data_IF_738123273891
#
_entry.id   IF_738123273891
#
_cell.length_a   1.000
_cell.length_b   1.000
_cell.length_c   1.000
_cell.angle_alpha   90.00
_cell.angle_beta   90.00
_cell.angle_gamma   90.00
#
_symmetry.space_group_name_H-M   'P 1'
#
loop_
_entity.id
_entity.type
_entity.pdbx_description
1 polymer ?
#
# COMPACT_ATOMS: atom_id res chain seq x y z
N UNK A 1 -0.33 -14.25 -5.76
CA UNK A 1 1.22 -14.33 -5.56
C UNK A 1 1.68 -15.40 -6.44
N UNK A 2 2.75 -15.57 -6.89
CA UNK A 2 3.92 -16.71 -7.93
C UNK A 2 4.81 -16.73 -6.02
N UNK A 3 5.07 -18.13 -6.23
CA UNK A 3 6.69 -18.01 -5.06
C UNK A 3 7.80 -19.12 -6.24
N UNK A 4 8.85 -18.26 -6.50
CA UNK A 4 9.98 -18.48 -7.39
C UNK A 4 10.66 -19.13 -6.16
N UNK A 5 11.44 -20.59 -7.14
CA UNK A 5 12.74 -20.63 -5.90
C UNK A 5 13.86 -20.08 -6.58
N UNK A 6 14.97 -19.19 -6.16
CA UNK A 6 15.79 -18.56 -6.43
C UNK A 6 17.09 -19.53 -6.85
N UNK A 7 17.25 -20.28 -6.76
CA UNK A 7 18.29 -21.65 -7.32
C UNK A 7 17.55 -21.90 -8.37
N UNK A 8 16.67 -22.26 -8.95
CA UNK A 8 15.97 -23.31 -10.06
C UNK A 8 15.54 -22.13 -10.92
N UNK A 9 15.19 -21.23 -10.53
CA UNK A 9 14.38 -19.90 -11.22
C UNK A 9 12.92 -20.00 -12.06
N UNK A 10 12.25 -21.44 -10.72
CA UNK A 10 10.69 -22.38 -11.44
C UNK A 10 10.12 -21.22 -10.48
N UNK A 11 8.60 -21.36 -11.10
CA UNK A 11 7.27 -21.39 -9.92
C UNK A 11 7.23 -22.45 -9.31
N UNK A 12 7.33 -22.42 -7.75
CA UNK A 12 6.81 -23.65 -7.17
C UNK A 12 5.41 -23.69 -6.29
N UNK A 13 5.04 -22.44 -6.88
CA UNK A 13 3.43 -22.53 -6.05
C UNK A 13 2.99 -21.28 -6.64
N UNK A 14 1.54 -21.35 -6.74
CA UNK A 14 0.27 -20.18 -7.03
C UNK A 14 -0.56 -19.94 -6.29
N UNK A 15 -0.64 -19.10 -5.56
CA UNK A 15 -1.77 -18.73 -4.39
C UNK A 15 -2.50 -17.68 -4.86
N UNK A 16 -3.87 -17.85 -4.97
CA UNK A 16 -4.94 -17.06 -4.98
C UNK A 16 -5.07 -16.07 -4.00
N UNK A 17 -5.80 -14.41 -4.59
CA UNK A 17 -5.46 -13.64 -3.64
C UNK A 17 -7.09 -13.14 -3.61
N UNK A 18 -7.89 -13.55 -4.21
CA UNK A 18 -9.32 -13.50 -3.87
C UNK A 18 -9.87 -13.17 -2.57
N UNK A 19 -10.45 -12.28 -2.00
CA UNK A 19 -10.92 -11.22 -2.74
C UNK A 19 -10.38 -9.80 -3.61
N UNK A 20 -9.05 -10.02 -3.21
CA UNK A 20 -7.97 -8.82 -3.36
C UNK A 20 -8.12 -8.76 -4.93
N UNK A 21 -7.70 -7.72 -5.82
CA UNK A 21 -7.58 -7.82 -7.55
C UNK A 21 -6.85 -7.10 -7.63
N UNK A 22 -6.06 -6.86 -8.60
CA UNK A 22 -4.83 -6.27 -9.23
C UNK A 22 -3.83 -5.42 -7.83
N UNK A 23 -2.90 -6.94 -7.95
CA UNK A 23 -2.26 -6.57 -6.81
C UNK A 23 -1.10 -5.87 -7.02
N UNK A 24 -0.63 -4.44 -6.35
CA UNK A 24 0.53 -3.60 -6.90
C UNK A 24 1.78 -3.67 -5.80
N UNK A 25 1.28 -3.84 -4.56
CA UNK A 25 2.39 -3.67 -3.62
C UNK A 25 2.30 -4.92 -2.71
N UNK A 26 3.28 -5.28 -2.56
CA UNK A 26 3.68 -6.57 -1.20
C UNK A 26 4.81 -6.17 0.12
N UNK A 27 4.73 -6.21 1.22
CA UNK A 27 5.14 -6.03 2.30
C UNK A 27 5.65 -7.55 2.89
N UNK A 28 6.75 -7.79 3.30
CA UNK A 28 7.02 -9.26 4.63
C UNK A 28 7.31 -8.72 6.07
N UNK A 29 7.04 -9.87 6.66
CA UNK A 29 6.63 -9.88 8.18
C UNK A 29 7.54 -11.45 7.96
N UNK A 30 8.65 -10.92 8.18
CA UNK A 30 9.48 -11.95 8.46
C UNK A 30 9.22 -13.31 9.63
N UNK A 31 9.32 -12.55 10.64
CA UNK A 31 8.79 -13.18 11.99
C UNK A 31 7.53 -14.00 12.38
N UNK A 32 6.81 -13.50 11.56
CA UNK A 32 5.36 -14.40 11.51
C UNK A 32 5.17 -14.56 10.41
N UNK A 33 5.98 -15.18 9.19
CA UNK A 33 5.30 -15.27 7.71
C UNK A 33 4.02 -14.93 7.70
N UNK A 34 4.06 -13.50 7.28
CA UNK A 34 3.07 -12.72 6.82
C UNK A 34 3.65 -11.89 5.33
N UNK A 35 2.78 -12.10 4.39
CA UNK A 35 2.42 -11.09 3.00
C UNK A 35 1.96 -10.09 3.40
N UNK A 36 2.01 -8.70 3.38
CA UNK A 36 0.69 -7.64 3.32
C UNK A 36 0.54 -7.17 1.73
N UNK A 37 -0.27 -7.56 1.00
CA UNK A 37 -0.61 -7.58 -0.43
C UNK A 37 -1.81 -6.71 -0.84
N UNK A 38 -1.25 -5.37 -1.21
CA UNK A 38 -2.20 -4.06 -1.56
C UNK A 38 -2.75 -4.12 -2.65
N UNK A 39 -3.63 -4.31 -2.92
CA UNK A 39 -4.31 -4.44 -4.03
C UNK A 39 -5.79 -3.45 -4.55
N UNK A 40 -5.37 -2.98 -6.03
CA UNK A 40 -6.12 -1.62 -6.26
C UNK A 40 -7.65 -1.65 -6.03
N UNK A 41 -8.01 -2.35 -5.70
CA UNK A 41 -9.91 -2.70 -5.58
C UNK A 41 -10.01 -2.30 -3.83
N UNK A 42 -9.13 -1.61 -3.22
CA UNK A 42 -9.47 -0.70 -1.92
C UNK A 42 -9.11 -1.97 -0.38
N UNK A 43 -8.43 -2.66 -1.08
CA UNK A 43 -7.85 -3.77 -0.07
C UNK A 43 -6.55 -4.37 -0.01
N UNK A 44 -6.10 -4.70 1.37
CA UNK A 44 -5.48 -5.30 1.80
C UNK A 44 -5.22 -6.78 2.23
N UNK A 45 -4.33 -7.81 1.63
CA UNK A 45 -4.73 -9.06 2.05
C UNK A 45 -3.50 -9.18 2.56
N UNK A 46 -3.88 -9.76 3.83
CA UNK A 46 -2.87 -10.37 4.79
C UNK A 46 -2.87 -11.94 4.29
N UNK A 47 -2.03 -12.37 3.95
CA UNK A 47 -1.53 -14.22 3.16
C UNK A 47 -0.56 -14.65 4.66
N UNK A 48 -0.13 -15.66 4.58
CA UNK A 48 0.47 -16.40 5.78
C UNK A 48 1.30 -16.51 3.89
N UNK A 49 2.85 -16.68 3.80
CA UNK A 49 3.87 -16.47 2.91
C UNK A 49 4.64 -18.27 3.38
N UNK A 50 3.93 -19.54 4.04
CA UNK A 50 4.05 -20.55 3.60
C UNK A 50 2.85 -21.51 3.12
N UNK A 51 1.90 -20.96 3.15
CA UNK A 51 1.00 -21.69 2.71
C UNK A 51 0.06 -21.29 1.85
N UNK A 52 0.37 -19.97 1.57
CA UNK A 52 -0.40 -18.95 0.88
C UNK A 52 -2.21 -18.96 1.34
N UNK A 53 -2.23 -19.14 2.55
CA UNK A 53 -3.76 -18.94 3.37
C UNK A 53 -3.85 -17.93 3.26
N UNK A 54 -5.16 -16.88 2.86
CA UNK A 54 -5.32 -15.69 3.25
C UNK A 54 -5.54 -15.74 5.13
N UNK A 55 -5.14 -15.03 5.77
CA UNK A 55 -5.24 -14.36 6.91
C UNK A 55 -6.58 -13.65 7.47
N UNK A 56 -6.29 -12.29 6.83
CA UNK A 56 -6.90 -11.28 6.83
C UNK A 56 -6.87 -10.58 5.49
N UNK A 57 -8.30 -9.90 5.49
CA UNK A 57 -8.69 -8.80 4.33
C UNK A 57 -9.34 -7.18 5.09
N UNK A 58 -8.07 -6.32 4.79
CA UNK A 58 -8.36 -5.36 5.14
C UNK A 58 -8.37 -3.97 4.19
N UNK A 59 -10.17 -3.22 4.47
CA UNK A 59 -10.45 -2.06 3.72
C UNK A 59 -9.23 -1.45 3.72
N UNK A 60 -8.89 -0.31 2.30
CA UNK A 60 -7.77 0.64 2.52
C UNK A 60 -8.53 1.61 1.21
N UNK A 61 -7.57 2.68 1.56
CA UNK A 61 -7.54 3.44 0.11
C UNK A 61 -7.90 2.97 -1.09
N UNK A 62 -7.98 3.38 -1.86
CA UNK A 62 -8.64 3.44 -3.78
C UNK A 62 -7.00 3.50 -3.95
N UNK A 63 -6.50 2.81 -4.99
CA UNK A 63 -5.61 2.94 -5.97
C UNK A 63 -4.39 2.82 -5.21
N UNK A 64 -4.27 1.61 -4.54
CA UNK A 64 -3.28 0.97 -3.92
C UNK A 64 -2.34 1.15 -4.72
N UNK A 65 -0.52 1.19 -4.23
CA UNK A 65 0.71 1.06 -5.22
C UNK A 65 1.59 0.46 -4.50
N UNK A 66 1.98 0.98 -2.95
CA UNK A 66 3.18 0.96 -2.61
C UNK A 66 2.33 0.13 -0.75
N UNK A 67 3.08 -1.20 -0.32
CA UNK A 67 2.89 -2.16 0.77
C UNK A 67 4.77 -1.23 1.25
N UNK A 68 3.98 -1.24 2.76
CA UNK A 68 5.52 -1.87 3.72
C UNK A 68 5.17 -2.56 5.04
N UNK A 69 6.02 -2.85 6.03
CA UNK A 69 5.86 -3.47 7.20
C UNK A 69 6.61 -2.63 7.88
N UNK A 70 6.19 -2.70 9.62
CA UNK A 70 7.53 -2.34 10.61
C UNK A 70 7.38 -3.32 11.37
N UNK A 71 8.57 -4.16 11.44
CA UNK A 71 8.80 -5.11 12.41
C UNK A 71 8.80 -4.73 14.33
N UNK A 72 8.86 -3.70 14.42
CA UNK A 72 9.26 -2.54 15.61
C UNK A 72 8.00 -2.52 16.13
N UNK A 73 6.89 -1.93 15.16
CA UNK A 73 5.67 -1.55 16.06
C UNK A 73 4.65 -3.02 15.42
N UNK A 74 5.09 -3.83 14.80
CA UNK A 74 3.99 -4.70 14.11
C UNK A 74 2.72 -4.18 13.27
N UNK A 75 3.29 -2.83 12.40
CA UNK A 75 2.38 -2.30 11.57
C UNK A 75 2.29 -2.26 10.14
N UNK A 76 1.52 -2.51 9.60
CA UNK A 76 1.17 -2.97 8.10
C UNK A 76 0.75 -1.78 7.40
N UNK A 77 1.44 -1.16 6.30
CA UNK A 77 1.42 0.44 6.15
C UNK A 77 1.36 0.01 4.00
N UNK A 78 -0.05 0.68 3.68
CA UNK A 78 -0.69 0.86 1.97
C UNK A 78 -0.87 2.23 1.71
N UNK A 79 -0.02 2.62 0.93
CA UNK A 79 -0.22 4.01 0.15
C UNK A 79 -1.30 4.28 -0.70
N UNK A 80 -2.26 4.86 -0.83
CA UNK A 80 -3.34 4.99 -1.90
C UNK A 80 -3.72 6.03 -2.32
N UNK A 81 -2.50 6.18 -3.79
CA UNK A 81 -2.45 6.92 -4.39
C UNK A 81 -3.70 8.18 -4.69
N UNK A 82 -4.84 7.35 -5.67
CA UNK A 82 -6.06 7.60 -5.86
C UNK A 82 -7.24 7.78 -4.47
N UNK A 83 -6.82 7.94 -3.78
CA UNK A 83 -7.74 8.05 -2.12
C UNK A 83 -6.95 9.18 -1.41
N UNK A 84 -5.28 8.99 -2.01
CA UNK A 84 -4.53 10.32 -1.07
C UNK A 84 -4.14 10.24 0.28
N UNK A 85 -4.00 8.58 0.64
CA UNK A 85 -3.90 8.68 1.87
C UNK A 85 -2.84 7.55 1.89
N UNK A 86 -2.61 7.15 3.30
CA UNK A 86 -1.71 6.07 4.35
C UNK A 86 -2.96 5.05 4.58
N UNK A 87 -3.55 3.87 4.58
CA UNK A 87 -4.06 3.34 5.34
C UNK A 87 -3.01 2.08 6.37
N UNK A 88 -3.21 2.57 7.99
CA UNK A 88 -2.02 1.18 8.55
C UNK A 88 -2.71 0.40 9.60
N UNK A 89 -2.25 -0.71 9.28
CA UNK A 89 -3.06 -1.45 9.94
C UNK A 89 -2.53 -2.53 10.75
N UNK A 90 -3.05 -3.08 11.91
CA UNK A 90 -2.19 -3.69 13.26
C UNK A 90 -3.01 -5.05 13.28
N UNK A 91 -2.11 -6.00 14.05
CA UNK A 91 -3.07 -6.92 14.46
C UNK A 91 -3.05 -7.24 16.25
N UNK A 92 -4.75 -6.97 16.12
CA UNK A 92 -4.84 -7.22 17.89
C UNK A 92 -5.26 -8.39 18.03
N UNK A 93 -4.99 -9.49 19.00
CA UNK A 93 -5.03 -10.52 19.28
C UNK A 93 -5.47 -11.43 18.10
N UNK A 94 -4.12 -11.15 17.29
CA UNK A 94 -4.52 -12.19 16.24
C UNK A 94 -5.64 -11.75 15.00
N UNK A 95 -5.64 -10.84 15.02
CA UNK A 95 -7.07 -10.22 14.14
C UNK A 95 -6.64 -8.83 13.48
N UNK A 96 -6.27 -8.78 12.09
CA UNK A 96 -5.39 -7.25 11.35
C UNK A 96 -6.99 -6.66 11.07
N UNK A 97 -6.51 -5.46 11.60
CA UNK A 97 -7.82 -4.08 11.14
C UNK A 97 -7.32 -2.93 10.59
N UNK A 98 -7.47 -1.96 10.05
CA UNK A 98 -7.14 -1.04 10.06
C UNK A 98 -7.65 -0.27 11.31
N UNK A 99 -6.22 0.55 11.70
CA UNK A 99 -5.97 1.42 12.95
C UNK A 99 -6.03 2.34 12.54
N UNK A 100 -5.91 3.24 12.08
CA UNK A 100 -5.71 4.43 11.28
C UNK A 100 -5.88 4.51 9.64
N UNK A 101 -6.17 6.28 9.39
CA UNK A 101 -5.77 6.46 7.51
C UNK A 101 -5.50 8.01 8.24
N UNK A 102 -3.86 7.91 7.49
CA UNK A 102 -3.25 9.38 7.31
C UNK A 102 -3.44 10.17 6.11
N UNK A 103 -3.91 11.40 5.91
CA UNK A 103 -3.97 11.60 4.43
C UNK A 103 -2.96 12.36 3.82
N UNK A 104 -2.79 12.41 2.71
CA UNK A 104 -1.34 12.51 1.86
C UNK A 104 -1.95 13.37 0.72
N UNK A 105 -1.18 13.95 -0.22
CA UNK A 105 -1.59 14.21 -1.48
C UNK A 105 -2.41 13.16 -2.37
N UNK A 106 -3.10 13.29 -3.31
CA UNK A 106 -3.79 12.74 -4.05
C UNK A 106 -2.36 12.35 -5.34
N UNK A 107 -2.35 11.55 -5.29
CA UNK A 107 -1.15 10.85 -6.05
C UNK A 107 0.02 10.58 -5.69
N UNK A 108 0.49 10.72 -4.47
CA UNK A 108 1.18 9.93 -3.68
C UNK A 108 1.35 8.21 -3.24
N UNK A 109 2.61 7.59 -4.12
CA UNK A 109 1.97 6.26 -4.03
C UNK A 109 3.37 5.91 -3.19
N UNK A 110 4.47 6.03 -3.60
CA UNK A 110 5.82 5.24 -3.10
C UNK A 110 6.28 5.23 -1.76
N UNK A 111 6.38 4.54 -0.95
CA UNK A 111 6.34 4.90 0.25
C UNK A 111 7.66 3.96 0.65
N UNK A 112 8.12 4.84 1.83
CA UNK A 112 9.43 3.51 2.72
C UNK A 112 8.79 3.30 3.67
N UNK A 113 9.40 2.98 5.06
CA UNK A 113 9.24 2.43 6.66
C UNK A 113 10.77 2.82 6.82
N UNK A 114 11.42 3.22 8.15
CA UNK A 114 12.46 3.48 8.54
C UNK A 114 12.38 2.73 10.07
N UNK A 115 12.61 1.54 10.28
CA UNK A 115 12.37 0.59 11.23
C UNK A 115 13.22 0.88 12.92
N UNK A 116 14.31 1.80 12.77
CA UNK A 116 14.98 2.77 13.88
C UNK A 116 14.15 3.75 14.20
N UNK A 117 13.47 4.63 13.54
CA UNK A 117 12.54 5.63 13.76
C UNK A 117 11.03 5.62 13.38
N UNK A 118 10.62 4.29 13.64
CA UNK A 118 9.32 4.01 13.05
C UNK A 118 8.55 5.23 12.10
N UNK A 119 9.30 5.58 11.40
CA UNK A 119 8.71 6.88 10.48
C UNK A 119 8.38 6.06 9.53
N UNK A 120 7.12 6.73 8.93
CA UNK A 120 7.29 6.22 7.41
C UNK A 120 7.37 7.55 6.10
N UNK A 121 7.63 7.52 5.11
CA UNK A 121 8.00 8.60 4.24
C UNK A 121 6.84 8.16 3.00
N UNK A 122 6.29 9.01 2.53
CA UNK A 122 5.33 8.89 0.93
C UNK A 122 6.03 10.28 0.62
N UNK A 123 6.39 9.93 -1.28
CA UNK A 123 7.03 10.86 -2.22
C UNK A 123 5.63 11.00 -3.05
N UNK A 124 5.13 12.35 -3.23
CA UNK A 124 4.39 12.67 -4.06
C UNK A 124 4.25 13.98 -4.94
N UNK A 125 3.51 14.22 -5.63
CA UNK A 125 3.71 15.61 -6.20
C UNK A 125 1.91 16.46 -6.51
N UNK A 126 1.74 17.81 -6.39
CA UNK A 126 0.54 18.04 -6.60
C UNK A 126 0.18 18.33 -7.60
N UNK A 127 -1.32 18.14 -7.95
CA UNK A 127 -2.07 18.03 -9.17
C UNK A 127 -2.60 19.02 -8.92
N UNK A 128 -3.18 20.08 -10.20
CA UNK A 128 -4.08 20.64 -10.39
C UNK A 128 -5.48 20.49 -9.95
N UNK A 129 -6.43 21.17 -9.61
CA UNK A 129 -7.71 20.42 -9.02
C UNK A 129 -8.28 19.92 -10.30
N UNK A 130 -9.57 18.84 -9.27
CA UNK A 130 -9.66 18.25 -10.76
C UNK A 130 -10.80 18.79 -11.89
N UNK A 131 -10.16 19.32 -13.67
CA UNK A 131 -11.81 19.47 -14.09
C UNK A 131 -12.75 18.86 -14.49
N UNK A 132 -13.90 18.74 -14.20
CA UNK A 132 -14.76 18.34 -14.20
C UNK A 132 -14.64 17.70 -16.04
N UNK A 133 -14.69 16.13 -15.53
CA UNK A 133 -14.63 15.11 -17.29
C UNK A 133 -15.38 15.71 -18.22
N UNK A 134 -14.85 16.37 -19.29
CA UNK A 134 -15.74 16.28 -20.66
C UNK A 134 -16.60 14.86 -20.75
N UNK A 135 -17.63 15.08 -20.74
CA UNK A 135 -18.72 14.15 -21.45
C UNK A 135 -18.50 13.69 -22.47
N UNK A 136 -18.02 11.99 -22.41
CA UNK A 136 -17.66 11.56 -22.99
C UNK A 136 -16.15 10.86 -23.71
N UNK A 137 -15.02 11.31 -23.02
CA UNK A 137 -14.01 11.05 -23.08
C UNK A 137 -13.75 10.35 -21.81
N UNK A 138 -12.81 8.71 -22.40
CA UNK A 138 -12.63 7.65 -21.64
C UNK A 138 -11.47 8.05 -20.32
N UNK A 139 -11.81 8.07 -19.20
CA UNK A 139 -10.87 7.98 -18.37
C UNK A 139 -9.92 6.79 -18.11
N UNK A 140 -9.45 6.71 -18.71
CA UNK A 140 -8.46 5.83 -19.57
C UNK A 140 -7.26 6.00 -18.19
N UNK A 141 -6.60 4.39 -17.78
CA UNK A 141 -5.17 4.83 -17.18
C UNK A 141 -4.38 5.57 -17.40
N UNK A 142 -4.22 7.10 -16.96
CA UNK A 142 -2.75 7.74 -16.96
C UNK A 142 -3.03 8.74 -18.24
N UNK A 143 -3.47 9.61 -18.04
CA UNK A 143 -2.72 10.79 -18.15
C UNK A 143 -3.76 11.79 -17.87
N UNK A 144 -3.85 12.23 -16.38
CA UNK A 144 -4.31 12.97 -15.70
C UNK A 144 -3.55 14.30 -15.98
N UNK A 145 -4.12 14.91 -15.42
CA UNK A 145 -3.29 16.88 -15.85
C UNK A 145 -1.95 16.98 -15.32
N UNK A 146 -1.14 17.14 -16.49
CA UNK A 146 0.34 17.17 -16.04
C UNK A 146 0.45 17.69 -14.29
N UNK A 147 1.74 17.67 -13.52
CA UNK A 147 1.97 17.97 -12.10
C UNK A 147 1.70 18.88 -12.35
N UNK A 148 1.86 19.86 -11.23
CA UNK A 148 2.40 21.45 -11.10
C UNK A 148 3.78 21.14 -11.02
N UNK A 149 4.87 22.15 -11.85
CA UNK A 149 6.04 22.02 -11.60
C UNK A 149 6.70 22.47 -10.22
N UNK A 150 7.78 22.04 -9.50
CA UNK A 150 8.35 22.28 -8.35
C UNK A 150 7.54 21.56 -6.96
N UNK A 151 6.31 20.98 -7.29
CA UNK A 151 5.52 20.36 -6.33
C UNK A 151 6.46 18.76 -5.76
N UNK A 152 7.07 18.32 -6.02
CA UNK A 152 7.73 17.23 -5.49
C UNK A 152 7.77 17.32 -4.09
N UNK A 153 7.80 16.31 -3.17
CA UNK A 153 7.91 16.87 -1.57
C UNK A 153 7.41 14.70 -0.96
N UNK A 154 8.99 14.71 -0.25
CA UNK A 154 8.66 13.82 0.60
C UNK A 154 8.07 14.27 1.76
N UNK A 155 6.69 13.79 1.92
CA UNK A 155 5.74 13.54 3.61
C UNK A 155 6.39 12.53 4.38
N UNK A 156 6.75 12.96 5.88
CA UNK A 156 6.92 12.42 6.76
C UNK A 156 6.09 12.06 7.80
N UNK A 157 5.94 11.03 7.92
CA UNK A 157 5.16 10.72 9.36
C UNK A 157 5.47 10.06 10.30
N UNK A 158 4.99 10.29 11.62
CA UNK A 158 6.06 9.62 12.79
C UNK A 158 4.92 9.15 13.83
N UNK A 159 5.19 8.37 14.88
CA UNK A 159 4.38 8.60 15.75
C UNK A 159 4.33 9.62 17.19
N UNK A 160 5.47 10.46 17.10
CA UNK A 160 5.76 11.83 17.81
C UNK A 160 4.86 13.04 17.47
N UNK A 161 4.63 13.95 18.76
CA UNK A 161 4.23 15.10 18.53
C UNK A 161 4.12 15.76 17.04
N UNK A 162 3.18 16.32 16.58
CA UNK A 162 3.99 17.00 15.21
C UNK A 162 5.05 18.28 15.92
N UNK A 163 5.85 18.17 15.35
CA UNK A 163 7.12 19.51 14.98
C UNK A 163 6.20 20.58 14.00
#
# INVERSE_FOLDING_TARGET
>A
VKVVDVNTHTVVATWPLSPGMTPTGMAFDAKNHLLFVGCSNSMMIVMDSTSGKIVANVPAGAGIDASAFDPGTGMAFVSAGGGGNVTIAKADGGKWAAIQTVQTTRGARTMAVDPKTHNFYVAGVEYPPAQPAAAGVPTGRGRGAPSIPDSFKVMVFGTGPAK
#
